data_IF_506535258244
#
_entry.id   IF_506535258244
#
_cell.length_a   1.000
_cell.length_b   1.000
_cell.length_c   1.000
_cell.angle_alpha   90.00
_cell.angle_beta   90.00
_cell.angle_gamma   90.00
#
_symmetry.space_group_name_H-M   'P 1'
#
loop_
_entity.id
_entity.type
_entity.pdbx_description
1 polymer ?
#
# COMPACT_ATOMS: atom_id res chain seq x y z
N UNK A 1 -26.61 -48.08 20.16
CA UNK A 1 -25.71 -46.96 19.04
C UNK A 1 -26.33 -45.73 18.59
N UNK A 2 -26.33 -45.02 19.70
CA UNK A 2 -26.31 -43.28 19.45
C UNK A 2 -25.71 -42.42 19.78
N UNK A 3 -24.43 -42.35 19.55
CA UNK A 3 -23.61 -41.98 20.04
C UNK A 3 -22.92 -41.14 18.48
N UNK A 4 -23.04 -42.24 17.06
CA UNK A 4 -22.43 -41.79 16.12
C UNK A 4 -23.12 -40.62 15.23
N UNK A 5 -23.73 -40.24 15.80
CA UNK A 5 -25.08 -38.88 14.94
C UNK A 5 -24.15 -37.93 15.64
N UNK A 6 -24.46 -37.60 16.96
CA UNK A 6 -24.21 -36.87 17.82
C UNK A 6 -21.77 -36.07 17.36
N UNK A 7 -21.33 -36.82 17.63
CA UNK A 7 -20.23 -36.85 16.99
C UNK A 7 -20.21 -35.88 15.40
N UNK A 8 -20.91 -36.49 14.43
CA UNK A 8 -20.92 -36.18 13.26
C UNK A 8 -21.62 -34.93 13.17
N UNK A 9 -22.31 -34.50 13.93
CA UNK A 9 -23.46 -33.11 14.47
C UNK A 9 -22.23 -32.42 14.66
N UNK A 10 -21.38 -32.65 15.43
CA UNK A 10 -20.54 -31.79 16.66
C UNK A 10 -19.31 -31.48 15.08
N UNK A 11 -18.78 -32.26 14.67
CA UNK A 11 -17.98 -32.23 13.76
C UNK A 11 -18.19 -31.18 12.64
N UNK A 12 -19.40 -31.14 12.18
CA UNK A 12 -19.83 -30.37 11.60
C UNK A 12 -20.14 -28.59 11.52
N UNK A 13 -20.13 -28.94 13.15
CA UNK A 13 -20.13 -27.67 13.36
C UNK A 13 -19.25 -27.11 13.68
N UNK A 14 -17.85 -27.52 14.32
CA UNK A 14 -16.44 -27.11 14.24
C UNK A 14 -16.03 -26.80 12.71
N UNK A 15 -16.19 -27.88 11.96
CA UNK A 15 -16.16 -27.12 10.34
C UNK A 15 -16.54 -26.04 10.02
N UNK A 16 -17.56 -25.79 10.11
CA UNK A 16 -18.53 -24.19 9.89
C UNK A 16 -18.10 -23.48 10.69
N UNK A 17 -17.46 -23.78 11.66
CA UNK A 17 -16.82 -22.37 12.63
C UNK A 17 -15.77 -21.74 12.10
N UNK A 18 -15.09 -22.99 11.71
CA UNK A 18 -13.79 -22.84 10.83
C UNK A 18 -13.61 -22.15 9.55
N UNK A 19 -14.99 -22.54 8.49
CA UNK A 19 -15.24 -22.22 7.70
C UNK A 19 -15.71 -20.91 7.32
N UNK A 20 -15.97 -20.14 8.44
CA UNK A 20 -16.72 -18.62 8.83
C UNK A 20 -15.61 -17.77 9.17
N UNK A 21 -14.80 -18.55 9.98
CA UNK A 21 -13.83 -17.79 10.91
C UNK A 21 -12.81 -17.14 9.32
N UNK A 22 -12.87 -17.94 8.32
CA UNK A 22 -11.96 -17.93 7.28
C UNK A 22 -12.02 -16.59 5.98
N UNK A 23 -13.22 -16.07 6.12
CA UNK A 23 -13.50 -15.09 4.85
C UNK A 23 -13.86 -13.48 5.34
N UNK A 24 -12.62 -13.05 6.69
CA UNK A 24 -12.79 -11.61 6.74
C UNK A 24 -11.42 -11.44 5.08
N UNK A 25 -12.34 -11.27 3.87
CA UNK A 25 -12.14 -10.26 2.62
C UNK A 25 -11.31 -9.63 2.86
N UNK A 26 -9.72 -9.58 2.66
CA UNK A 26 -9.28 -8.24 2.81
C UNK A 26 -10.15 -6.86 1.93
N UNK A 27 -10.35 -6.10 2.41
CA UNK A 27 -10.72 -5.08 1.29
C UNK A 27 -10.70 -4.71 0.12
N UNK A 28 -8.98 -4.47 0.29
CA UNK A 28 -8.17 -3.78 -0.65
C UNK A 28 -6.83 -4.70 -0.98
N UNK A 29 -6.27 -4.36 -2.30
CA UNK A 29 -5.19 -5.58 -2.10
C UNK A 29 -4.43 -4.90 -3.50
N UNK A 30 -2.62 -5.09 -2.88
CA UNK A 30 -2.01 -4.60 -3.48
C UNK A 30 -1.31 -5.80 -4.32
N UNK A 31 -1.34 -5.63 -5.52
CA UNK A 31 -1.31 -7.10 -6.54
C UNK A 31 -0.08 -6.44 -7.16
N UNK A 32 0.16 -5.35 -7.54
CA UNK A 32 1.68 -5.32 -8.37
C UNK A 32 2.40 -3.85 -7.43
N UNK A 33 3.87 -3.66 -6.94
CA UNK A 33 4.47 -2.46 -6.58
C UNK A 33 5.50 -2.90 -7.24
N UNK A 34 5.92 -2.00 -8.22
CA UNK A 34 7.39 -2.18 -8.73
C UNK A 34 8.19 -0.90 -8.49
N UNK A 35 9.46 -0.77 -8.35
CA UNK A 35 10.24 0.67 -8.02
C UNK A 35 11.32 0.66 -9.25
N UNK A 36 11.65 1.54 -9.87
CA UNK A 36 13.14 2.03 -10.17
C UNK A 36 13.16 3.34 -9.69
N UNK A 37 14.66 3.65 -9.35
CA UNK A 37 15.58 3.95 -8.52
C UNK A 37 16.34 4.69 -10.34
N UNK A 38 16.22 6.26 -10.19
CA UNK A 38 17.25 6.65 -11.28
C UNK A 38 17.89 7.76 -10.22
N UNK A 39 19.52 8.25 -10.58
CA UNK A 39 19.88 9.12 -10.15
C UNK A 39 20.22 10.42 -11.40
N UNK A 40 20.19 11.88 -11.02
CA UNK A 40 20.73 12.65 -11.84
C UNK A 40 21.70 13.66 -10.81
N UNK A 41 22.26 14.43 -11.53
CA UNK A 41 22.68 15.87 -11.33
C UNK A 41 22.47 15.96 -9.98
N UNK A 42 21.01 16.88 -9.75
CA UNK A 42 20.45 17.43 -8.92
C UNK A 42 18.93 16.76 -8.09
N UNK A 43 18.92 15.59 -8.65
CA UNK A 43 17.42 14.85 -7.87
C UNK A 43 17.87 13.19 -8.37
N UNK A 44 17.17 12.85 -7.21
CA UNK A 44 16.74 11.58 -7.38
C UNK A 44 15.44 11.52 -7.80
N UNK A 45 14.91 10.22 -8.67
CA UNK A 45 13.74 9.96 -9.31
C UNK A 45 13.25 8.40 -8.80
N UNK A 46 12.15 8.31 -8.35
CA UNK A 46 11.59 6.95 -8.58
C UNK A 46 10.42 6.95 -9.23
N UNK A 47 10.20 5.96 -10.24
CA UNK A 47 9.08 5.18 -10.73
C UNK A 47 8.83 3.94 -9.80
N UNK A 48 7.68 4.44 -9.32
CA UNK A 48 6.85 3.06 -8.63
C UNK A 48 5.32 3.05 -9.59
N UNK A 49 5.50 1.80 -9.80
CA UNK A 49 4.50 1.69 -10.80
C UNK A 49 3.55 0.45 -9.67
N UNK A 50 2.04 0.58 -9.62
CA UNK A 50 1.58 -0.26 -8.46
C UNK A 50 0.12 -0.07 -9.12
N UNK A 51 -0.76 -1.57 -8.84
CA UNK A 51 -1.74 -2.12 -8.87
C UNK A 51 -2.33 -2.43 -7.67
N UNK A 52 -3.38 -1.52 -7.48
CA UNK A 52 -4.70 -1.47 -5.81
C UNK A 52 -6.01 -2.38 -6.42
N UNK A 53 -5.77 -3.04 -6.13
CA UNK A 53 -7.64 -4.09 -6.19
C UNK A 53 -8.28 -3.19 -5.07
N UNK A 54 -9.75 -2.90 -5.40
CA UNK A 54 -10.76 -2.86 -4.18
C UNK A 54 -11.57 -3.66 -4.14
N UNK A 55 -11.26 -4.51 -3.27
CA UNK A 55 -13.10 -5.58 -3.69
C UNK A 55 -14.07 -5.27 -2.52
N UNK A 56 -14.06 -3.77 -1.96
CA UNK A 56 -15.57 -3.75 -1.27
C UNK A 56 -16.08 -3.32 -2.22
N UNK A 57 -17.77 -2.87 -1.91
CA UNK A 57 -18.78 -2.56 -2.74
C UNK A 57 -18.40 -0.72 -1.96
N UNK A 58 -17.26 -0.42 -1.51
CA UNK A 58 -17.28 1.67 -1.30
C UNK A 58 -16.30 2.03 -1.59
N UNK A 59 -16.77 2.92 -2.01
CA UNK A 59 -15.03 4.13 -2.64
C UNK A 59 -14.13 4.04 -1.11
N UNK A 60 -13.11 3.81 -1.59
CA UNK A 60 -11.57 4.43 -1.13
C UNK A 60 -10.52 5.20 -1.80
N UNK A 61 -10.19 6.30 -0.79
CA UNK A 61 -8.88 6.83 -1.33
C UNK A 61 -7.31 6.38 -0.68
N UNK A 62 -6.27 6.41 -1.81
CA UNK A 62 -4.89 6.68 -0.90
C UNK A 62 -4.20 7.52 -1.39
N UNK A 63 -3.04 7.45 -0.58
CA UNK A 63 -1.67 8.83 -0.99
C UNK A 63 -0.16 7.46 -0.65
N UNK A 64 0.74 8.24 -1.24
CA UNK A 64 1.96 7.40 -0.49
C UNK A 64 2.46 8.28 0.48
N UNK A 65 2.41 7.52 1.74
CA UNK A 65 3.30 8.17 2.55
C UNK A 65 5.16 8.16 2.23
N UNK A 66 5.35 9.24 2.51
CA UNK A 66 6.91 9.49 2.48
C UNK A 66 7.79 9.72 4.05
N UNK A 67 9.04 9.13 4.05
CA UNK A 67 9.79 9.67 5.19
C UNK A 67 10.19 10.89 5.13
N UNK A 68 10.39 11.40 6.96
CA UNK A 68 10.70 12.58 7.37
C UNK A 68 12.03 13.48 5.99
N UNK A 69 12.68 12.27 5.89
CA UNK A 69 14.33 13.27 5.02
C UNK A 69 13.70 13.38 3.47
N UNK A 70 12.58 12.61 3.22
CA UNK A 70 11.87 12.87 1.95
C UNK A 70 11.16 14.16 1.90
N UNK A 71 10.11 14.18 3.06
CA UNK A 71 8.83 15.46 2.61
C UNK A 71 9.71 16.53 2.35
N UNK A 72 10.60 17.08 3.05
CA UNK A 72 11.52 18.12 3.01
C UNK A 72 12.34 18.57 1.32
N UNK A 73 12.88 16.86 1.12
CA UNK A 73 13.46 17.03 -0.36
C UNK A 73 12.56 16.95 -1.42
N UNK A 74 11.22 16.86 -1.43
CA UNK A 74 9.81 16.52 -2.39
C UNK A 74 9.75 17.31 -3.45
N UNK A 75 10.04 17.21 -4.38
CA UNK A 75 9.33 18.10 -5.58
C UNK A 75 8.66 17.71 -6.31
N UNK A 76 8.04 16.66 -6.55
CA UNK A 76 6.94 16.20 -6.92
C UNK A 76 5.79 16.56 -5.81
N UNK A 77 4.31 17.30 -6.28
CA UNK A 77 3.38 16.75 -5.55
C UNK A 77 2.40 15.71 -5.78
N UNK A 78 2.52 15.23 -4.68
CA UNK A 78 1.68 14.32 -4.68
C UNK A 78 0.31 14.01 -3.67
N UNK A 79 -0.72 13.96 -4.70
CA UNK A 79 -2.07 13.81 -4.15
C UNK A 79 -2.76 12.69 -3.92
N UNK A 80 -4.14 12.54 -3.25
CA UNK A 80 -5.25 11.85 -2.59
C UNK A 80 -6.02 10.97 -3.92
N UNK A 81 -5.55 10.02 -4.49
CA UNK A 81 -6.30 9.30 -5.63
C UNK A 81 -7.85 8.64 -4.95
N UNK A 82 -8.45 8.28 -5.61
CA UNK A 82 -9.91 7.77 -5.55
C UNK A 82 -9.16 5.96 -5.75
N UNK A 83 -9.77 5.53 -5.00
CA UNK A 83 -9.88 3.86 -5.42
C UNK A 83 -11.62 3.43 -5.12
N UNK A 84 -12.22 3.38 -6.64
CA UNK A 84 -13.58 2.86 -7.28
C UNK A 84 -14.08 1.40 -5.77
N UNK A 85 -15.14 1.48 -5.57
CA UNK A 85 -15.48 0.15 -5.11
C UNK A 85 -15.52 -0.59 -6.50
N UNK A 86 -15.54 -2.21 -5.97
CA UNK A 86 -15.21 -3.26 -6.71
C UNK A 86 -14.83 -3.00 -8.15
N UNK A 87 -13.03 -2.43 -8.17
CA UNK A 87 -12.58 -1.95 -9.38
C UNK A 87 -11.11 -2.16 -9.04
N UNK A 88 -10.10 -2.10 -9.87
CA UNK A 88 -8.44 -1.76 -10.13
C UNK A 88 -8.30 0.00 -10.41
N UNK A 89 -6.94 0.05 -9.57
CA UNK A 89 -6.67 1.51 -9.93
C UNK A 89 -4.80 0.80 -10.55
N UNK A 90 -4.42 1.20 -11.97
CA UNK A 90 -2.86 0.57 -12.01
C UNK A 90 -2.48 1.98 -12.50
N UNK A 91 -0.90 2.47 -12.14
CA UNK A 91 -0.77 3.80 -12.45
C UNK A 91 0.84 3.51 -12.17
N UNK A 92 1.68 4.30 -12.81
CA UNK A 92 3.08 4.87 -12.65
C UNK A 92 3.19 5.89 -11.87
N UNK A 93 3.57 6.26 -10.67
CA UNK A 93 4.00 7.44 -10.16
C UNK A 93 5.06 7.63 -9.84
N UNK A 94 5.18 8.70 -10.51
CA UNK A 94 6.94 9.55 -10.77
C UNK A 94 7.39 10.87 -9.70
N UNK A 95 7.72 10.08 -8.55
CA UNK A 95 8.16 10.66 -7.35
C UNK A 95 9.65 11.80 -7.94
N UNK A 96 9.84 12.57 -7.52
CA UNK A 96 11.02 13.66 -7.95
C UNK A 96 11.79 14.23 -6.22
N UNK A 97 12.93 14.11 -6.21
CA UNK A 97 13.17 14.64 -4.59
C UNK A 97 14.70 15.16 -4.99
N UNK A 98 14.63 16.16 -4.37
CA UNK A 98 15.88 17.04 -4.30
C UNK A 98 16.97 16.59 -4.14
N UNK A 99 18.26 16.01 -4.39
CA UNK A 99 19.61 16.19 -3.57
C UNK A 99 19.75 17.04 -2.82
N UNK A 100 19.66 18.27 -2.66
CA UNK A 100 20.47 19.40 -1.99
C UNK A 100 19.75 19.92 -0.82
N UNK A 101 18.89 18.88 -0.04
CA UNK A 101 17.88 19.10 1.04
C UNK A 101 18.80 18.90 2.12
N UNK A 102 18.56 19.45 2.97
CA UNK A 102 19.50 19.25 4.87
C UNK A 102 19.67 17.89 4.95
N UNK A 103 18.41 17.08 4.83
CA UNK A 103 18.79 15.37 5.40
C UNK A 103 19.09 14.61 4.16
N UNK A 104 19.51 15.02 3.13
CA UNK A 104 19.89 14.22 2.30
C UNK A 104 21.54 14.48 1.94
N UNK A 105 22.33 13.58 3.08
CA UNK A 105 23.39 13.18 3.14
C UNK A 105 23.88 12.78 1.94
N UNK A 106 25.42 12.78 1.55
CA UNK A 106 25.98 11.52 0.73
C UNK A 106 25.45 10.09 1.26
N UNK A 107 25.66 9.89 2.34
CA UNK A 107 25.75 8.50 3.08
C UNK A 107 23.74 8.05 2.95
N UNK A 108 22.95 8.82 2.63
CA UNK A 108 21.59 8.84 2.26
C UNK A 108 21.35 8.78 1.33
N UNK A 109 21.79 9.55 0.47
CA UNK A 109 21.85 9.46 -1.21
C UNK A 109 22.29 7.78 -1.56
N UNK A 110 22.91 7.28 -1.41
CA UNK A 110 23.62 5.85 -1.24
C UNK A 110 22.99 4.90 -1.12
N UNK A 111 22.46 5.37 0.36
CA UNK A 111 21.23 4.41 0.72
C UNK A 111 20.17 3.96 0.51
N UNK A 112 19.66 5.32 -0.44
CA UNK A 112 18.12 5.66 -1.16
C UNK A 112 18.84 4.39 -2.52
N UNK A 113 19.85 4.75 -3.08
CA UNK A 113 19.88 4.07 -4.43
C UNK A 113 20.24 2.53 -4.37
N UNK A 114 21.11 2.19 -3.18
CA UNK A 114 21.39 0.96 -2.93
C UNK A 114 19.98 0.24 -2.40
N UNK A 115 18.81 0.89 -2.39
CA UNK A 115 17.59 0.29 -2.23
C UNK A 115 17.67 -0.22 -0.38
N UNK A 116 18.59 0.56 0.75
CA UNK A 116 18.78 0.04 1.74
C UNK A 116 17.53 1.02 2.74
N UNK A 117 17.21 1.80 1.98
CA UNK A 117 16.56 2.81 2.52
C UNK A 117 15.51 3.20 1.52
N UNK A 118 13.89 3.21 1.92
CA UNK A 118 12.94 3.36 1.01
C UNK A 118 12.66 5.11 0.61
N UNK A 119 12.25 5.17 -0.78
CA UNK A 119 11.89 6.51 -0.77
C UNK A 119 10.33 6.66 -0.63
N UNK A 120 9.47 5.76 -0.46
CA UNK A 120 7.55 5.62 -0.03
C UNK A 120 7.85 5.03 1.20
N UNK A 121 7.40 5.16 2.13
CA UNK A 121 7.49 4.22 3.26
C UNK A 121 6.18 3.06 3.45
N UNK A 122 5.04 3.92 2.53
CA UNK A 122 3.59 2.90 2.63
C UNK A 122 2.68 3.94 1.75
N UNK A 123 1.61 3.13 1.43
CA UNK A 123 0.32 3.17 0.70
C UNK A 123 -0.62 3.35 2.02
N UNK A 124 -1.06 4.75 1.57
CA UNK A 124 -2.06 4.46 3.00
C UNK A 124 -3.50 4.35 2.57
N UNK A 125 -4.11 3.25 2.68
CA UNK A 125 -5.72 3.25 2.18
C UNK A 125 -6.74 4.09 3.59
N UNK A 126 -7.74 4.81 3.12
CA UNK A 126 -8.70 5.49 3.83
C UNK A 126 -9.80 5.49 3.22
N UNK A 127 -10.99 6.19 4.34
CA UNK A 127 -12.23 6.81 3.70
C UNK A 127 -12.51 8.19 4.28
N UNK A 128 -12.93 9.49 3.02
CA UNK A 128 -13.23 10.16 3.49
C UNK A 128 -14.16 10.33 4.85
N UNK A 129 -13.59 11.00 5.95
CA UNK A 129 -14.33 11.54 6.67
C UNK A 129 -14.70 13.08 6.65
N UNK A 130 -15.94 12.70 6.62
CA UNK A 130 -17.26 14.40 5.85
C UNK A 130 -17.56 14.57 7.57
N UNK A 131 -16.78 15.80 7.94
CA UNK A 131 -16.94 16.40 9.69
C UNK A 131 -17.90 17.43 8.99
N UNK A 132 -19.12 17.13 9.25
CA UNK A 132 -20.33 17.78 9.30
C UNK A 132 -20.48 18.97 10.53
#
# INVERSE_FOLDING_TARGET
>A
MKTSRFFLILLILIITAFLTACSKGMAFEITKAERRVTETDDRIQLELEYEIINHSNEDYFFTLVFPSYIQDALITKVGINKLPGKSSTSNVEIINIRKDSAEMTDETIEAILNGDIPIVQEILIGTTISLN
#
